data_IF_405513307013
#
_entry.id   IF_405513307013
#
_cell.length_a   1.000
_cell.length_b   1.000
_cell.length_c   1.000
_cell.angle_alpha   90.00
_cell.angle_beta   90.00
_cell.angle_gamma   90.00
#
_symmetry.space_group_name_H-M   'P 1'
#
loop_
_entity.id
_entity.type
_entity.pdbx_description
1 polymer ?
#
# COMPACT_ATOMS: atom_id res chain seq x y z
N UNK A 1 2.61 20.96 29.61
CA UNK A 1 2.47 19.93 28.10
C UNK A 1 0.85 20.08 27.92
N UNK A 2 0.49 20.92 26.70
CA UNK A 2 -1.03 20.62 26.13
C UNK A 2 -1.62 19.53 25.97
N UNK A 3 -2.61 18.97 26.25
CA UNK A 3 -3.13 18.21 25.34
C UNK A 3 -3.11 18.66 23.83
N UNK A 4 -2.33 17.51 23.10
CA UNK A 4 -3.02 17.65 21.68
C UNK A 4 -4.30 17.24 21.42
N UNK A 5 -5.14 17.98 20.53
CA UNK A 5 -6.40 17.39 20.77
C UNK A 5 -6.90 16.26 19.54
N UNK A 6 -7.53 15.79 19.82
CA UNK A 6 -7.96 14.44 18.76
C UNK A 6 -8.08 14.95 17.33
N UNK A 7 -6.88 14.77 16.19
CA UNK A 7 -7.54 14.86 14.74
C UNK A 7 -7.70 13.59 14.12
N UNK A 8 -8.54 13.67 13.06
CA UNK A 8 -9.12 12.80 11.70
C UNK A 8 -8.31 12.99 10.80
N UNK A 9 -6.97 12.10 10.54
CA UNK A 9 -6.67 11.84 8.78
C UNK A 9 -7.22 10.76 8.06
N UNK A 10 -8.19 11.52 7.10
CA UNK A 10 -8.69 10.38 6.52
C UNK A 10 -7.69 10.06 5.09
N UNK A 11 -7.17 8.57 5.01
CA UNK A 11 -6.31 8.58 3.69
C UNK A 11 -6.96 7.30 2.57
N UNK A 12 -7.37 7.73 1.34
CA UNK A 12 -7.68 6.56 0.04
C UNK A 12 -6.47 5.82 0.05
N UNK A 13 -7.19 4.41 -0.04
CA UNK A 13 -5.75 3.73 0.00
C UNK A 13 -6.52 2.13 -0.82
N UNK A 14 -5.38 1.41 -1.55
CA UNK A 14 -6.09 0.17 -2.19
C UNK A 14 -5.66 -0.72 -1.44
N UNK A 15 -6.91 -1.52 -1.23
CA UNK A 15 -7.54 -2.41 -0.22
C UNK A 15 -6.05 -3.69 0.50
N UNK A 16 -5.38 -4.03 -0.73
CA UNK A 16 -4.08 -4.57 -0.28
C UNK A 16 -3.02 -4.04 0.18
N UNK A 17 -2.99 -2.90 0.53
CA UNK A 17 -1.93 -1.67 1.53
C UNK A 17 -2.37 -1.59 2.74
N UNK A 18 -4.32 -1.40 2.30
CA UNK A 18 -4.59 -0.94 3.33
C UNK A 18 -4.42 -2.32 4.74
N UNK A 19 -4.71 -3.69 4.11
CA UNK A 19 -4.83 -4.84 5.07
C UNK A 19 -3.89 -5.32 5.46
N UNK A 20 -2.72 -5.08 4.29
CA UNK A 20 -1.65 -6.07 4.62
C UNK A 20 -0.39 -4.68 5.32
N UNK A 21 -0.51 -3.53 5.64
CA UNK A 21 0.27 -2.67 5.48
C UNK A 21 0.07 -1.87 6.70
N UNK A 22 -0.94 -1.39 6.80
CA UNK A 22 -1.58 -0.27 7.39
C UNK A 22 -2.55 -0.42 8.78
N UNK A 23 -3.17 -1.75 8.36
CA UNK A 23 -3.98 -2.26 9.49
C UNK A 23 -3.36 -3.02 10.55
N UNK A 24 -1.89 -3.67 10.27
CA UNK A 24 -1.36 -4.55 11.35
C UNK A 24 -0.14 -3.39 11.69
N UNK A 25 -0.14 -1.84 10.88
CA UNK A 25 0.79 -0.60 12.08
C UNK A 25 -0.01 -0.49 12.83
N UNK A 26 -1.27 -0.27 13.27
CA UNK A 26 -2.35 0.55 13.71
C UNK A 26 -1.67 0.18 15.42
N UNK A 27 -1.71 -0.23 15.93
CA UNK A 27 -1.11 -0.49 17.29
C UNK A 27 0.14 0.17 17.02
N UNK A 28 0.90 0.63 16.79
CA UNK A 28 1.84 1.22 16.55
C UNK A 28 2.05 3.12 16.40
N UNK A 29 0.77 3.24 15.23
CA UNK A 29 0.39 4.28 15.15
C UNK A 29 -0.44 4.63 16.12
N UNK A 30 -0.87 3.80 17.09
CA UNK A 30 -1.39 4.44 18.05
C UNK A 30 -0.78 5.15 19.42
N UNK A 31 0.18 4.50 19.49
CA UNK A 31 1.45 4.36 19.86
C UNK A 31 2.04 5.80 20.00
N UNK A 32 2.79 5.83 18.63
CA UNK A 32 3.51 7.11 18.47
C UNK A 32 2.62 8.22 18.44
N UNK A 33 1.49 8.49 17.94
CA UNK A 33 0.80 9.51 17.38
C UNK A 33 -0.68 9.11 17.65
N UNK A 34 -0.68 9.44 19.35
CA UNK A 34 -1.87 8.98 19.98
C UNK A 34 -3.14 10.02 19.72
N UNK A 35 -2.69 11.38 19.52
CA UNK A 35 -3.70 12.51 19.20
C UNK A 35 -4.45 12.02 17.12
N UNK A 36 -3.64 11.00 16.54
CA UNK A 36 -4.33 10.89 15.20
C UNK A 36 -5.24 9.76 15.12
N UNK A 37 -6.50 9.67 14.58
CA UNK A 37 -7.75 9.06 14.44
C UNK A 37 -7.18 8.93 12.99
N UNK A 38 -7.14 7.30 12.16
CA UNK A 38 -6.59 7.37 11.26
C UNK A 38 -8.41 6.89 10.22
N UNK A 39 -8.96 7.95 9.31
CA UNK A 39 -9.70 7.26 8.54
C UNK A 39 -9.74 6.78 7.35
N UNK A 40 -9.96 5.13 7.16
CA UNK A 40 -9.12 4.81 5.95
C UNK A 40 -10.67 3.79 5.00
N UNK A 41 -10.53 5.02 3.41
CA UNK A 41 -11.03 4.71 2.63
C UNK A 41 -10.53 3.47 1.64
N UNK A 42 -11.02 2.49 1.42
CA UNK A 42 -10.58 1.63 0.46
C UNK A 42 -11.00 1.87 -0.81
N UNK A 43 -10.28 2.04 -2.26
CA UNK A 43 -10.26 2.42 -3.49
C UNK A 43 -9.89 1.08 -3.91
N UNK A 44 -10.47 0.61 -5.10
CA UNK A 44 -11.01 -0.54 -5.88
C UNK A 44 -10.27 -0.34 -7.15
N UNK A 45 -10.55 0.98 -7.81
CA UNK A 45 -9.83 1.18 -9.31
C UNK A 45 -9.40 2.68 -9.51
N UNK A 46 -8.43 2.50 -10.23
CA UNK A 46 -7.91 3.83 -10.56
C UNK A 46 -8.84 5.42 -10.89
N UNK A 47 -9.96 4.92 -11.36
CA UNK A 47 -11.00 5.91 -11.37
C UNK A 47 -11.74 6.25 -10.17
N UNK A 48 -11.15 5.73 -8.91
CA UNK A 48 -11.68 6.26 -7.87
C UNK A 48 -10.68 7.23 -6.90
N UNK A 49 -9.44 7.11 -7.89
CA UNK A 49 -8.74 8.47 -7.19
C UNK A 49 -8.89 9.98 -7.22
N UNK A 50 -10.09 10.24 -7.92
CA UNK A 50 -10.41 11.72 -8.55
C UNK A 50 -11.90 12.09 -7.48
N UNK A 51 -11.96 11.24 -6.63
CA UNK A 51 -13.42 11.43 -5.87
C UNK A 51 -12.79 12.70 -4.49
N UNK A 52 -13.64 13.68 -4.26
CA UNK A 52 -13.86 14.55 -3.35
C UNK A 52 -14.02 13.69 -2.39
N UNK A 53 -12.94 14.46 -1.07
CA UNK A 53 -12.38 14.00 0.35
C UNK A 53 -11.74 13.45 0.95
N UNK A 54 -10.27 13.95 0.37
CA UNK A 54 -9.17 13.05 1.07
C UNK A 54 -8.10 14.12 0.50
N UNK A 55 -7.67 14.60 1.62
CA UNK A 55 -6.07 15.25 0.92
C UNK A 55 -4.97 14.01 0.83
N UNK A 56 -4.72 12.96 1.53
CA UNK A 56 -4.13 11.81 1.26
C UNK A 56 -4.52 10.61 0.59
N UNK A 57 -3.82 10.42 -0.31
CA UNK A 57 -4.05 9.15 -1.31
C UNK A 57 -3.06 8.25 -1.73
N UNK A 58 -2.97 6.58 -1.31
CA UNK A 58 -2.23 5.99 -2.26
C UNK A 58 -2.37 5.42 -3.23
N UNK A 59 -1.60 5.36 -4.22
CA UNK A 59 -1.52 5.61 -5.32
C UNK A 59 -0.39 4.22 -6.51
N UNK A 60 -1.02 3.63 -7.46
CA UNK A 60 -0.65 2.69 -8.47
C UNK A 60 0.23 3.20 -9.12
N UNK A 61 1.10 3.35 -9.61
CA UNK A 61 2.06 3.86 -10.68
C UNK A 61 2.86 4.38 -10.93
N UNK A 62 3.97 5.02 -11.63
CA UNK A 62 5.11 5.61 -11.82
C UNK A 62 5.79 6.72 -11.01
N UNK A 63 4.86 7.16 -10.68
CA UNK A 63 5.01 8.53 -9.41
C UNK A 63 4.48 9.98 -10.28
N UNK A 64 4.44 9.88 -11.83
CA UNK A 64 3.70 11.37 -12.36
C UNK A 64 1.94 10.61 -11.83
N UNK A 65 1.51 11.97 -11.35
CA UNK A 65 0.26 12.03 -11.34
C UNK A 65 -0.07 13.85 -11.48
N UNK A 66 -1.03 14.14 -12.53
CA UNK A 66 -1.30 15.51 -12.72
C UNK A 66 -2.07 16.45 -11.71
N UNK A 67 -1.43 17.19 -11.04
CA UNK A 67 -1.78 18.03 -10.18
C UNK A 67 -1.67 17.33 -8.66
N UNK A 68 -0.73 16.51 -8.74
CA UNK A 68 0.03 16.08 -7.70
C UNK A 68 1.08 15.55 -7.07
N UNK A 69 0.95 15.89 -5.86
CA UNK A 69 2.88 15.56 -5.18
C UNK A 69 2.69 13.98 -4.76
N UNK A 70 3.82 13.58 -5.03
CA UNK A 70 4.13 11.80 -4.99
C UNK A 70 5.16 11.22 -4.13
N UNK A 71 5.46 11.26 -3.01
CA UNK A 71 6.47 10.36 -2.25
C UNK A 71 6.28 8.61 -2.73
N UNK A 72 7.20 7.81 -3.41
CA UNK A 72 7.27 6.63 -3.53
C UNK A 72 7.67 5.53 -2.33
N UNK A 73 6.62 4.98 -2.38
CA UNK A 73 6.05 3.91 -1.15
C UNK A 73 6.97 2.32 -1.70
N UNK A 74 6.72 1.51 -2.97
CA UNK A 74 7.28 0.37 -3.15
C UNK A 74 7.49 0.26 -4.55
N UNK A 75 8.12 -0.75 -5.26
CA UNK A 75 8.46 -1.70 -6.38
C UNK A 75 7.41 -2.71 -7.33
N UNK A 76 7.80 -2.60 -8.83
CA UNK A 76 6.82 -3.18 -8.93
C UNK A 76 7.36 -4.61 -10.12
N UNK A 77 6.71 -5.71 -10.38
CA UNK A 77 7.66 -7.21 -11.61
C UNK A 77 7.04 -6.94 -12.63
N UNK A 78 5.51 -7.10 -13.49
CA UNK A 78 5.54 -7.61 -14.82
C UNK A 78 6.20 -6.96 -15.90
N UNK A 79 6.92 -5.90 -15.85
CA UNK A 79 7.27 -5.49 -16.80
C UNK A 79 9.06 -6.04 -17.49
N UNK A 80 9.32 -6.36 -16.32
CA UNK A 80 10.61 -6.68 -16.23
C UNK A 80 11.04 -8.42 -16.51
N UNK A 81 9.82 -9.34 -16.56
CA UNK A 81 10.19 -11.11 -16.42
C UNK A 81 10.39 -11.43 -17.70
N UNK A 82 10.03 -11.16 -18.91
CA UNK A 82 10.55 -11.65 -20.14
C UNK A 82 10.12 -13.19 -20.01
N UNK A 83 9.03 -13.45 -18.99
CA UNK A 83 8.44 -14.74 -18.97
C UNK A 83 7.42 -14.90 -20.10
N UNK A 84 7.45 -15.80 -21.51
CA UNK A 84 5.92 -16.18 -22.16
C UNK A 84 4.97 -16.63 -20.87
N UNK A 85 4.19 -15.90 -21.25
CA UNK A 85 2.76 -15.86 -20.52
C UNK A 85 1.87 -17.10 -20.31
N UNK A 86 2.19 -18.08 -19.49
CA UNK A 86 0.89 -19.44 -19.28
C UNK A 86 -0.19 -19.11 -19.87
N UNK A 87 -1.06 -20.01 -20.64
CA UNK A 87 -2.15 -19.66 -21.34
C UNK A 87 -2.97 -20.05 -20.63
N UNK A 88 -3.03 -20.51 -19.34
CA UNK A 88 -4.35 -21.43 -18.89
C UNK A 88 -4.42 -20.70 -17.30
N UNK A 89 -4.74 -19.09 -17.80
CA UNK A 89 -5.49 -18.66 -16.13
C UNK A 89 -6.58 -19.27 -15.60
N UNK A 90 -6.75 -19.84 -15.05
CA UNK A 90 -8.30 -20.52 -14.56
C UNK A 90 -8.57 -19.47 -14.32
N UNK A 91 -8.97 -18.44 -13.45
CA UNK A 91 -9.18 -17.36 -12.48
C UNK A 91 -8.59 -16.02 -12.50
N UNK A 92 -9.56 -15.40 -12.14
CA UNK A 92 -9.16 -13.80 -12.59
C UNK A 92 -9.58 -13.02 -11.38
N UNK A 93 -9.07 -12.05 -10.54
CA UNK A 93 -9.43 -11.22 -9.28
C UNK A 93 -9.00 -9.57 -9.40
N UNK A 94 -9.22 -8.79 -8.83
CA UNK A 94 -9.38 -7.28 -9.25
C UNK A 94 -8.97 -6.67 -8.20
N UNK A 95 -8.44 -7.67 -6.83
CA UNK A 95 -7.79 -7.23 -5.99
C UNK A 95 -6.62 -8.23 -5.61
N UNK A 96 -5.45 -7.86 -5.30
CA UNK A 96 -4.41 -8.74 -5.37
C UNK A 96 -4.84 -9.32 -3.79
N UNK A 97 -5.34 -8.91 -3.11
CA UNK A 97 -6.12 -9.49 -1.45
C UNK A 97 -7.02 -10.97 -1.67
N UNK A 98 -7.38 -10.58 -2.83
CA UNK A 98 -8.54 -11.92 -3.50
C UNK A 98 -7.11 -13.04 -4.34
N UNK A 99 -6.59 -12.62 -4.88
CA UNK A 99 -5.80 -13.39 -5.12
C UNK A 99 -4.76 -13.77 -4.62
N UNK A 100 -4.22 -13.60 -3.25
CA UNK A 100 -3.58 -13.87 -2.04
C UNK A 100 -4.40 -14.92 -1.51
N UNK A 101 -5.37 -14.69 -1.16
CA UNK A 101 -6.14 -15.71 -0.30
C UNK A 101 -6.65 -17.05 -1.06
N UNK A 102 -6.66 -16.70 -2.96
CA UNK A 102 -7.18 -17.85 -3.35
C UNK A 102 -5.92 -18.70 -3.31
N UNK A 103 -4.79 -18.56 -3.74
CA UNK A 103 -3.03 -18.83 -3.32
C UNK A 103 -3.03 -19.58 -2.39
N UNK A 104 -3.36 -19.21 -0.85
CA UNK A 104 -3.69 -19.55 0.46
C UNK A 104 -4.20 -20.87 0.01
N UNK A 105 -5.10 -21.03 -0.23
CA UNK A 105 -6.32 -21.43 -0.35
C UNK A 105 -6.34 -22.79 -1.24
N UNK A 106 -4.78 -22.97 -1.78
CA UNK A 106 -4.26 -23.92 -2.59
C UNK A 106 -5.05 -23.80 -4.57
N UNK A 107 -5.56 -22.47 -4.69
CA UNK A 107 -5.97 -22.50 -6.32
C UNK A 107 -4.90 -22.27 -7.23
N UNK A 108 -3.61 -21.89 -6.66
CA UNK A 108 -2.45 -21.95 -7.68
C UNK A 108 -1.28 -21.01 -7.12
N UNK A 109 -0.95 -19.85 -8.01
CA UNK A 109 0.42 -19.37 -7.85
C UNK A 109 0.13 -17.43 -7.75
N UNK A 110 0.17 -16.90 -7.21
CA UNK A 110 0.33 -15.49 -7.32
C UNK A 110 1.37 -14.71 -7.57
N UNK A 111 1.76 -13.82 -8.31
CA UNK A 111 3.18 -12.77 -8.14
C UNK A 111 2.81 -11.56 -6.94
N UNK A 112 3.81 -12.04 -6.25
CA UNK A 112 3.60 -10.91 -4.68
C UNK A 112 4.40 -9.95 -4.79
N UNK A 113 4.02 -9.02 -4.35
CA UNK A 113 4.79 -7.59 -3.37
C UNK A 113 5.74 -7.91 -2.59
N UNK A 114 6.75 -7.99 -2.09
CA UNK A 114 7.43 -8.61 -1.03
C UNK A 114 6.71 -7.84 0.21
N UNK A 115 6.57 -6.75 0.05
CA UNK A 115 5.84 -6.21 1.39
C UNK A 115 4.69 -6.50 1.65
N UNK A 116 4.05 -7.09 0.76
CA UNK A 116 2.41 -7.94 1.37
C UNK A 116 2.23 -8.50 1.49
N UNK A 117 3.38 -9.40 0.68
CA UNK A 117 3.25 -11.45 1.23
C UNK A 117 4.42 -11.26 2.66
N UNK A 118 4.78 -11.09 3.10
CA UNK A 118 6.40 -10.85 3.75
C UNK A 118 5.25 -11.48 5.25
N UNK A 119 4.39 -11.14 5.38
CA UNK A 119 3.89 -11.66 6.73
C UNK A 119 2.93 -13.44 6.56
N UNK A 120 2.46 -13.38 5.06
CA UNK A 120 2.16 -14.75 4.76
C UNK A 120 3.31 -15.55 4.51
N UNK A 121 4.47 -14.99 3.89
CA UNK A 121 5.91 -16.43 3.73
C UNK A 121 6.34 -16.61 5.51
N UNK A 122 6.21 -15.52 6.05
CA UNK A 122 6.69 -16.13 8.04
C UNK A 122 5.92 -16.68 8.28
N UNK A 123 4.44 -16.61 8.18
CA UNK A 123 3.71 -17.90 8.90
C UNK A 123 3.40 -18.80 7.91
N UNK A 124 4.22 -19.28 7.11
CA UNK A 124 4.15 -20.59 6.45
C UNK A 124 3.14 -20.62 5.29
N UNK A 125 1.93 -19.09 5.58
CA UNK A 125 0.85 -19.67 4.57
C UNK A 125 1.02 -19.26 2.82
N UNK A 126 2.15 -18.94 2.65
CA UNK A 126 2.52 -19.03 0.92
C UNK A 126 4.33 -19.41 1.07
N UNK A 127 4.61 -20.19 0.44
CA UNK A 127 5.80 -20.63 -0.39
C UNK A 127 6.59 -19.69 -1.19
N UNK A 128 7.71 -19.53 -1.05
CA UNK A 128 8.23 -18.73 -2.48
C UNK A 128 8.52 -20.36 -3.44
N UNK A 129 8.25 -19.92 -4.36
CA UNK A 129 8.51 -20.16 -5.85
C UNK A 129 9.77 -20.60 -6.97
N UNK A 130 9.78 -19.35 -6.73
CA UNK A 130 11.21 -19.05 -7.56
C UNK A 130 12.17 -17.85 -6.50
N UNK A 131 13.69 -17.61 -6.49
CA UNK A 131 14.50 -17.10 -5.94
C UNK A 131 14.90 -15.82 -7.07
N UNK A 132 13.98 -15.29 -8.00
CA UNK A 132 13.82 -13.97 -9.13
C UNK A 132 13.15 -13.23 -8.18
N UNK A 133 13.76 -11.71 -8.15
CA UNK A 133 13.52 -10.95 -7.52
C UNK A 133 13.12 -9.57 -8.23
N UNK A 134 12.43 -9.12 -8.09
CA UNK A 134 12.56 -7.53 -9.25
C UNK A 134 12.73 -6.40 -8.17
N UNK A 135 14.28 -5.81 -8.44
CA UNK A 135 13.82 -4.39 -8.14
C UNK A 135 13.44 -3.17 -9.08
N UNK A 136 12.25 -2.86 -9.26
CA UNK A 136 11.43 -1.92 -9.96
C UNK A 136 11.47 -0.25 -10.23
N UNK A 137 11.11 0.49 -10.85
CA UNK A 137 11.19 2.26 -10.24
C UNK A 137 9.49 2.26 -9.83
N UNK A 138 8.68 1.47 -10.04
CA UNK A 138 6.96 1.80 -9.81
C UNK A 138 6.66 1.34 -8.83
N UNK A 139 5.95 1.77 -7.79
CA UNK A 139 4.92 1.23 -6.74
C UNK A 139 3.85 2.40 -6.11
N UNK A 140 3.47 1.93 -5.07
CA UNK A 140 2.31 2.84 -4.35
C UNK A 140 3.03 3.98 -4.16
N UNK A 141 2.48 5.12 -4.34
CA UNK A 141 3.14 6.47 -3.29
C UNK A 141 1.70 7.29 -3.15
N UNK A 142 2.52 7.68 -1.84
CA UNK A 142 1.97 8.76 -0.67
C UNK A 142 1.89 10.02 -1.61
N UNK A 143 0.28 10.41 -2.09
CA UNK A 143 -0.25 11.64 -2.70
C UNK A 143 -1.01 12.82 -2.21
N UNK A 144 -0.58 13.78 -2.71
CA UNK A 144 -2.12 14.96 -2.04
C UNK A 144 -2.17 16.18 -3.12
N UNK A 145 -3.11 16.85 -3.07
CA UNK A 145 -3.44 17.84 -4.19
C UNK A 145 -2.13 18.90 -3.94
N UNK A 146 -1.40 19.17 -4.87
CA UNK A 146 -0.27 20.50 -4.49
C UNK A 146 -1.01 21.59 -4.46
N UNK A 147 -1.98 21.90 -4.44
CA UNK A 147 -2.75 23.26 -3.77
C UNK A 147 -2.80 22.96 -2.37
N UNK A 148 -2.91 22.18 -1.50
CA UNK A 148 -2.91 21.84 -0.20
C UNK A 148 -1.96 21.62 0.53
N UNK A 149 -2.08 22.40 1.49
CA UNK A 149 -0.78 22.41 2.78
C UNK A 149 -1.40 21.29 3.60
N UNK A 150 -0.54 20.60 3.81
CA UNK A 150 -0.81 19.01 4.96
C UNK A 150 -0.98 19.87 6.68
N UNK A 151 -1.77 19.47 7.08
CA UNK A 151 -2.11 19.99 8.51
C UNK A 151 -1.29 19.17 9.51
N UNK A 152 -0.85 19.71 10.69
CA UNK A 152 0.32 18.99 11.30
C UNK A 152 -0.02 17.72 11.66
N UNK A 153 -1.33 17.26 12.12
CA UNK A 153 -1.59 15.78 11.72
C UNK A 153 -1.21 14.82 10.83
N UNK A 154 -1.39 15.46 9.44
CA UNK A 154 -1.35 14.72 8.50
C UNK A 154 0.72 14.31 8.08
N UNK A 155 1.01 15.75 8.41
CA UNK A 155 2.39 15.29 8.34
C UNK A 155 3.18 15.10 9.12
N UNK A 156 2.70 14.73 10.13
CA UNK A 156 3.22 13.98 11.60
C UNK A 156 2.40 12.44 11.15
N UNK A 157 1.65 11.99 10.52
CA UNK A 157 1.12 10.69 9.89
C UNK A 157 2.39 10.20 8.67
N UNK A 158 2.14 11.28 7.85
CA UNK A 158 3.41 11.01 6.39
C UNK A 158 5.00 11.10 7.05
N UNK A 159 5.04 11.64 8.14
CA UNK A 159 6.67 11.15 8.29
C UNK A 159 6.73 9.73 9.28
N UNK A 160 5.81 9.48 9.96
CA UNK A 160 5.67 7.86 10.63
C UNK A 160 5.50 7.14 9.40
N UNK A 161 4.62 7.45 8.82
CA UNK A 161 4.52 6.08 7.49
C UNK A 161 5.51 6.45 6.92
N UNK A 162 6.15 7.16 6.69
CA UNK A 162 7.86 7.06 5.71
C UNK A 162 8.46 6.19 6.55
N UNK A 163 9.20 6.51 7.95
CA UNK A 163 9.94 6.10 8.56
C UNK A 163 9.34 4.65 9.19
N UNK A 164 8.09 4.38 9.12
CA UNK A 164 8.11 2.49 9.07
C UNK A 164 8.13 1.98 7.72
N UNK A 165 7.89 2.75 6.63
CA UNK A 165 8.16 1.65 5.88
C UNK A 165 9.60 0.89 5.31
N UNK A 166 10.45 2.51 5.31
CA UNK A 166 12.04 2.59 5.27
C UNK A 166 12.53 1.28 6.44
N UNK A 167 11.71 0.61 7.37
CA UNK A 167 12.33 -0.24 8.04
C UNK A 167 12.05 -1.34 7.39
N UNK A 168 11.13 -1.46 6.73
CA UNK A 168 10.35 -3.22 6.78
C UNK A 168 11.15 -3.27 5.18
N UNK A 169 11.82 -2.43 4.30
CA UNK A 169 12.90 -2.58 3.29
C UNK A 169 13.52 -2.65 3.02
N UNK A 170 14.54 -3.11 4.05
CA UNK A 170 15.99 -3.21 5.09
C UNK A 170 16.14 -4.20 5.76
#
# INVERSE_FOLDING_TARGET
FEPRVLQTVTIRVPISFALLVLVPALPDLAKALPWIRLDLVTIHRPTDYDEAGSTLDIRFGNGSFSGRDADRLTVEWFAASGLAGHSQRSHRFDSFVAAMEAAKSGAGALLGSRPLIEAALKDNLLVRLSDFELSSPSGHFLTWPSSSRLSGAEQDFRRWLLSRLASISA
#
